data_IF_170473134357
#
_entry.id   IF_170473134357
#
_cell.length_a   1.000
_cell.length_b   1.000
_cell.length_c   1.000
_cell.angle_alpha   90.00
_cell.angle_beta   90.00
_cell.angle_gamma   90.00
#
_symmetry.space_group_name_H-M   'P 1'
#
loop_
_entity.id
_entity.type
_entity.pdbx_description
1 polymer ?
#
# COMPACT_ATOMS: atom_id res chain seq x y z
N UNK A 1 21.79 2.47 -10.05
CA UNK A 1 20.64 1.96 -9.53
C UNK A 1 20.43 3.31 -8.41
N UNK A 2 18.96 4.08 -8.97
CA UNK A 2 18.42 4.58 -8.00
C UNK A 2 17.74 4.47 -5.98
N UNK A 3 17.64 4.89 -5.60
CA UNK A 3 16.97 4.41 -4.21
C UNK A 3 15.51 3.73 -4.47
N UNK A 4 14.97 4.43 -5.33
CA UNK A 4 13.60 3.96 -6.04
C UNK A 4 13.37 2.95 -6.29
N UNK A 5 14.92 2.70 -7.17
CA UNK A 5 14.91 1.00 -8.01
C UNK A 5 14.84 0.20 -6.93
N UNK A 6 15.73 0.77 -6.07
CA UNK A 6 16.10 -0.48 -5.08
C UNK A 6 14.64 -0.88 -3.99
N UNK A 7 14.16 0.24 -3.33
CA UNK A 7 12.76 0.27 -2.91
C UNK A 7 11.60 -0.52 -3.91
N UNK A 8 11.15 -0.15 -4.90
CA UNK A 8 10.90 -1.08 -6.24
C UNK A 8 11.32 -2.63 -5.94
N UNK A 9 12.21 -3.28 -6.16
CA UNK A 9 12.24 -4.42 -5.74
C UNK A 9 12.21 -5.30 -4.72
N UNK A 10 12.55 -4.25 -3.82
CA UNK A 10 12.12 -5.27 -2.44
C UNK A 10 10.14 -4.61 -2.31
N UNK A 11 9.84 -3.87 -2.55
CA UNK A 11 8.34 -3.53 -2.98
C UNK A 11 7.56 -5.30 -3.60
N UNK A 12 8.43 -5.29 -4.74
CA UNK A 12 8.07 -6.27 -5.73
C UNK A 12 8.20 -7.66 -4.81
N UNK A 13 9.06 -8.16 -4.50
CA UNK A 13 9.29 -8.98 -3.60
C UNK A 13 8.53 -9.57 -2.37
N UNK A 14 7.59 -8.59 -2.33
CA UNK A 14 6.43 -8.53 -0.98
C UNK A 14 5.00 -8.75 -1.73
N UNK A 15 5.20 -8.31 -2.99
CA UNK A 15 3.74 -8.19 -3.83
C UNK A 15 3.30 -9.80 -4.07
N UNK A 16 1.82 -10.02 -3.85
CA UNK A 16 1.14 -11.09 -3.97
C UNK A 16 1.21 -11.38 -5.90
N UNK A 17 0.69 -11.92 -6.58
CA UNK A 17 0.41 -12.24 -8.59
C UNK A 17 -0.39 -11.05 -8.69
N UNK A 18 -1.57 -10.59 -8.35
CA UNK A 18 -2.29 -9.10 -9.05
C UNK A 18 -1.19 -8.01 -9.09
N UNK A 19 -0.69 -7.93 -7.43
CA UNK A 19 0.00 -6.58 -7.28
C UNK A 19 0.62 -6.60 -8.27
N UNK A 20 1.82 -7.74 -8.81
CA UNK A 20 2.80 -7.93 -9.54
C UNK A 20 2.61 -7.10 -10.98
N UNK A 21 0.93 -8.00 -11.56
CA UNK A 21 0.65 -7.63 -12.39
C UNK A 21 0.23 -6.26 -12.51
N UNK A 22 -0.37 -5.33 -11.73
CA UNK A 22 -0.40 -4.01 -11.49
C UNK A 22 0.99 -3.36 -11.80
N UNK A 23 1.76 -3.57 -10.80
CA UNK A 23 3.01 -2.86 -10.93
C UNK A 23 4.28 -2.81 -12.12
N UNK A 24 3.94 -4.26 -13.03
CA UNK A 24 5.20 -4.50 -14.08
C UNK A 24 3.91 -4.11 -15.02
N UNK A 25 2.72 -3.51 -15.23
CA UNK A 25 1.60 -2.71 -16.58
C UNK A 25 1.61 -3.93 -17.27
N UNK A 26 1.06 -4.99 -16.61
CA UNK A 26 0.43 -6.23 -16.87
C UNK A 26 -1.23 -5.95 -17.28
N UNK A 27 -1.62 -5.09 -16.10
CA UNK A 27 -2.79 -4.57 -16.17
C UNK A 27 -2.81 -3.18 -15.76
N UNK A 28 -4.02 -2.78 -15.93
CA UNK A 28 -3.98 -1.23 -15.63
C UNK A 28 -4.40 -0.79 -14.09
N UNK A 29 -3.82 0.13 -13.51
CA UNK A 29 -4.18 0.37 -11.75
C UNK A 29 -5.54 0.81 -11.96
N UNK A 30 -6.34 0.75 -10.89
CA UNK A 30 -7.24 1.71 -10.11
C UNK A 30 -6.70 2.84 -9.70
N UNK A 31 -7.24 3.81 -9.50
CA UNK A 31 -7.38 4.61 -8.43
C UNK A 31 -7.24 4.50 -6.83
N UNK A 32 -7.64 3.33 -6.44
CA UNK A 32 -8.24 2.76 -5.78
C UNK A 32 -6.34 1.55 -5.14
N UNK A 33 -5.78 1.00 -6.35
CA UNK A 33 -4.95 0.78 -6.27
C UNK A 33 -3.57 1.54 -6.63
N UNK A 34 -3.36 2.45 -6.77
CA UNK A 34 -3.09 3.47 -6.26
C UNK A 34 -2.72 4.37 -5.38
N UNK A 35 -3.63 4.47 -3.87
CA UNK A 35 -3.99 4.95 -2.83
C UNK A 35 -3.10 3.63 -2.01
N UNK A 36 -3.66 2.31 -2.19
CA UNK A 36 -3.75 1.66 -1.41
C UNK A 36 -1.99 1.24 -1.39
N UNK A 37 -1.17 1.40 -2.67
CA UNK A 37 0.00 1.48 -3.25
C UNK A 37 0.86 2.67 -2.54
N UNK A 38 0.79 3.46 -2.43
CA UNK A 38 1.27 4.34 -1.70
C UNK A 38 0.67 4.47 -0.23
N UNK A 39 -0.20 3.91 0.40
CA UNK A 39 -0.52 3.76 1.74
C UNK A 39 0.75 2.79 2.36
N UNK A 40 0.81 1.53 1.53
CA UNK A 40 2.11 0.54 1.61
C UNK A 40 3.58 0.69 1.76
N UNK A 41 3.30 1.45 0.83
CA UNK A 41 5.13 2.24 0.60
C UNK A 41 5.33 3.09 1.29
N UNK A 42 4.66 3.93 2.17
CA UNK A 42 4.46 4.61 2.86
C UNK A 42 5.24 4.14 4.27
N UNK A 43 3.94 3.25 4.63
CA UNK A 43 3.95 1.81 5.96
C UNK A 43 4.97 1.21 5.99
N UNK A 44 5.20 0.73 4.58
CA UNK A 44 6.62 0.07 4.88
C UNK A 44 8.17 0.84 4.71
N UNK A 45 8.04 2.23 4.62
CA UNK A 45 9.15 3.13 4.61
C UNK A 45 9.95 3.03 3.22
N UNK A 46 9.12 2.98 2.31
CA UNK A 46 10.05 2.97 1.37
C UNK A 46 9.25 4.19 0.22
N UNK A 47 9.10 5.05 0.75
CA UNK A 47 8.56 6.72 0.46
C UNK A 47 9.31 6.74 -0.91
N UNK A 48 10.78 7.01 -1.62
CA UNK A 48 11.33 7.03 -2.71
C UNK A 48 10.77 6.14 -3.46
N UNK A 49 10.17 4.80 -3.59
CA UNK A 49 9.23 4.47 -4.27
C UNK A 49 7.94 4.70 -4.59
N UNK A 50 7.67 5.06 -3.67
CA UNK A 50 5.98 5.87 -3.26
C UNK A 50 5.95 6.94 -4.10
N UNK A 51 6.83 7.83 -4.08
CA UNK A 51 6.90 9.41 -4.90
C UNK A 51 6.60 8.82 -6.34
N UNK A 52 7.64 7.68 -6.84
CA UNK A 52 8.03 7.78 -8.30
C UNK A 52 6.72 6.61 -8.54
N UNK A 53 5.36 6.21 -8.22
CA UNK A 53 4.59 5.45 -8.25
C UNK A 53 3.53 6.07 -9.30
N UNK A 54 3.33 7.68 -8.98
CA UNK A 54 2.33 8.68 -9.69
C UNK A 54 3.06 9.13 -10.35
N UNK A 55 4.52 9.35 -10.66
CA UNK A 55 5.09 9.75 -11.85
C UNK A 55 4.88 8.24 -12.76
N UNK A 56 4.62 7.36 -12.78
CA UNK A 56 5.23 6.41 -13.23
C UNK A 56 3.81 5.44 -13.77
N UNK A 57 2.61 5.49 -13.20
CA UNK A 57 1.57 5.18 -13.28
C UNK A 57 0.10 6.02 -12.97
N UNK A 58 0.30 7.00 -13.07
CA UNK A 58 -0.29 8.26 -13.26
C UNK A 58 -1.20 8.45 -14.30
N UNK A 59 -0.64 8.26 -15.47
CA UNK A 59 -1.47 8.75 -16.70
C UNK A 59 -2.17 7.18 -17.35
N UNK A 60 -1.86 6.03 -16.68
CA UNK A 60 -2.76 4.51 -16.80
C UNK A 60 -3.32 4.19 -15.74
N UNK A 61 -3.81 5.00 -15.13
CA UNK A 61 -5.16 4.75 -14.45
C UNK A 61 -6.29 4.84 -15.08
N UNK A 62 -7.09 3.94 -14.40
CA UNK A 62 -8.28 3.55 -15.22
C UNK A 62 -9.42 4.62 -15.63
N UNK A 63 -9.43 5.09 -13.80
CA UNK A 63 -10.49 5.93 -14.06
C UNK A 63 -9.94 7.75 -13.93
N UNK A 64 -10.77 8.35 -14.48
CA UNK A 64 -11.27 9.42 -15.13
C UNK A 64 -10.48 10.63 -14.35
N UNK A 65 -9.58 11.64 -15.04
CA UNK A 65 -9.15 13.01 -13.93
C UNK A 65 -9.85 13.33 -12.98
N UNK A 66 -11.52 13.49 -13.17
CA UNK A 66 -12.01 14.44 -12.48
C UNK A 66 -12.38 13.28 -11.00
N UNK A 67 -12.21 11.75 -11.23
CA UNK A 67 -11.82 11.07 -10.26
C UNK A 67 -10.94 11.57 -8.67
N UNK A 68 -9.63 11.59 -9.80
CA UNK A 68 -8.45 12.04 -9.54
C UNK A 68 -8.49 13.28 -8.56
N UNK A 69 -8.76 14.54 -9.13
CA UNK A 69 -8.80 15.83 -8.55
C UNK A 69 -9.92 15.85 -6.96
N UNK A 70 -10.85 15.39 -7.31
CA UNK A 70 -11.83 14.81 -6.14
C UNK A 70 -10.91 13.91 -4.72
N UNK A 71 -10.41 12.89 -5.03
CA UNK A 71 -9.12 12.42 -4.11
C UNK A 71 -8.76 13.31 -3.49
N UNK A 72 -7.82 14.60 -4.75
CA UNK A 72 -6.67 15.20 -3.90
C UNK A 72 -7.48 16.47 -3.33
N UNK A 73 -8.64 16.79 -3.39
CA UNK A 73 -9.48 17.46 -2.49
C UNK A 73 -9.81 16.58 -0.65
N UNK A 74 -10.42 15.35 -1.35
CA UNK A 74 -10.48 14.24 0.42
C UNK A 74 -8.97 14.78 1.00
N UNK A 75 -7.90 14.46 0.45
CA UNK A 75 -6.84 14.37 1.08
C UNK A 75 -5.95 15.37 1.81
N UNK A 76 -6.74 16.65 1.31
CA UNK A 76 -5.85 17.69 2.78
C UNK A 76 -6.95 18.10 3.82
N UNK A 77 -7.70 17.23 4.13
CA UNK A 77 -8.39 17.26 5.34
C UNK A 77 -7.78 16.56 6.75
N UNK A 78 -6.87 15.38 6.16
CA UNK A 78 -6.72 14.07 6.90
C UNK A 78 -5.12 14.44 7.87
N UNK A 79 -5.39 14.64 9.46
CA UNK A 79 -3.84 14.53 10.31
C UNK A 79 -3.54 13.39 10.71
N UNK A 80 -3.07 12.49 10.97
CA UNK A 80 -2.32 11.54 11.12
C UNK A 80 -3.29 10.07 11.27
N UNK A 81 -3.78 10.12 9.97
CA UNK A 81 -4.71 8.88 9.99
C UNK A 81 -4.35 7.76 9.24
N UNK A 82 -3.23 6.75 10.45
CA UNK A 82 -3.03 5.73 10.16
C UNK A 82 -4.09 4.61 10.83
N UNK A 83 -5.21 5.19 10.82
CA UNK A 83 -6.60 4.53 11.26
C UNK A 83 -7.17 4.98 10.73
N UNK A 84 -8.21 4.70 10.08
CA UNK A 84 -9.60 5.05 9.37
C UNK A 84 -10.31 4.27 9.69
N UNK A 85 -11.53 5.12 10.54
CA UNK A 85 -12.80 4.72 11.24
C UNK A 85 -13.52 3.41 10.52
N UNK A 86 -13.23 3.29 9.50
CA UNK A 86 -13.91 2.00 8.41
C UNK A 86 -12.53 0.86 8.53
N UNK A 87 -11.81 1.34 8.77
CA UNK A 87 -10.72 -0.19 8.67
C UNK A 87 -10.33 -1.08 7.46
N UNK A 88 -10.15 0.19 6.65
CA UNK A 88 -9.70 -0.40 5.08
C UNK A 88 -7.85 -0.67 5.41
N UNK A 89 -7.35 0.60 5.94
CA UNK A 89 -6.37 0.79 5.60
C UNK A 89 -5.81 -0.47 6.82
N UNK A 90 -6.08 -1.00 7.61
CA UNK A 90 -5.76 -2.46 8.28
C UNK A 90 -5.84 -3.42 7.11
N UNK A 91 -7.36 -3.45 6.75
CA UNK A 91 -7.68 -4.84 5.64
C UNK A 91 -6.41 -4.82 4.30
N UNK A 92 -5.98 -3.65 3.84
CA UNK A 92 -4.95 -3.67 3.05
C UNK A 92 -3.64 -3.94 3.70
N UNK A 93 -3.28 -4.18 4.55
CA UNK A 93 -1.96 -4.52 5.50
C UNK A 93 -2.64 -6.12 5.86
N UNK A 94 -3.30 -6.81 5.98
CA UNK A 94 -3.96 -8.23 6.44
C UNK A 94 -3.97 -8.55 4.91
N UNK A 95 -4.61 -8.22 4.10
CA UNK A 95 -4.68 -8.62 2.59
C UNK A 95 -2.95 -8.81 2.05
N UNK A 96 -2.33 -7.89 2.14
CA UNK A 96 -1.27 -7.66 1.48
C UNK A 96 0.27 -8.48 2.23
N UNK A 97 -0.12 -8.88 3.50
CA UNK A 97 0.73 -10.20 4.07
C UNK A 97 0.00 -11.05 3.66
N UNK A 98 -0.71 -11.72 3.47
CA UNK A 98 -1.62 -12.82 3.16
C UNK A 98 -1.32 -13.40 1.61
N UNK A 99 -1.26 -12.55 0.65
CA UNK A 99 -1.14 -12.99 -0.55
C UNK A 99 0.83 -12.44 -0.69
N UNK A 100 1.35 -12.62 0.40
CA UNK A 100 2.55 -12.61 0.21
C UNK A 100 3.46 -13.75 -0.51
N UNK A 101 4.35 -13.90 -1.20
CA UNK A 101 4.80 -14.96 -2.06
C UNK A 101 4.99 -16.05 -1.37
N UNK A 102 5.96 -15.78 -0.58
CA UNK A 102 6.21 -17.14 0.56
C UNK A 102 5.95 -16.94 1.92
N UNK A 103 5.94 -17.93 3.07
CA UNK A 103 6.03 -18.15 3.91
C UNK A 103 6.97 -17.09 4.76
N UNK A 104 7.97 -17.24 4.69
CA UNK A 104 8.87 -15.98 5.16
C UNK A 104 8.68 -14.69 5.07
N UNK A 105 8.15 -14.40 3.73
CA UNK A 105 7.94 -13.13 3.86
C UNK A 105 6.24 -12.76 4.07
N UNK A 106 5.33 -13.47 3.96
CA UNK A 106 4.49 -13.37 5.47
C UNK A 106 4.74 -13.27 6.64
N UNK A 107 5.53 -13.78 6.96
CA UNK A 107 6.06 -13.85 8.59
C UNK A 107 7.10 -12.56 8.53
N UNK A 108 7.47 -11.99 7.80
CA UNK A 108 8.64 -10.45 7.67
C UNK A 108 7.80 -9.13 7.95
N UNK A 109 6.67 -9.50 6.91
CA UNK A 109 5.48 -8.21 6.50
C UNK A 109 4.42 -8.32 8.04
N UNK A 110 3.79 -9.78 8.75
CA UNK A 110 3.71 -9.94 10.23
C UNK A 110 4.45 -9.36 11.18
N UNK A 111 6.03 -9.23 11.08
CA UNK A 111 6.72 -8.69 12.21
C UNK A 111 6.62 -7.13 12.46
N UNK A 112 6.86 -6.56 10.88
CA UNK A 112 6.92 -5.22 10.47
C UNK A 112 5.69 -4.55 10.80
N UNK A 113 4.40 -5.22 10.67
CA UNK A 113 3.57 -4.73 11.17
C UNK A 113 3.12 -4.42 12.21
N UNK A 114 3.17 -5.56 13.22
CA UNK A 114 3.14 -5.54 14.24
C UNK A 114 4.14 -4.62 15.42
N UNK A 115 5.27 -4.61 14.92
CA UNK A 115 6.06 -3.98 15.28
C UNK A 115 5.84 -2.38 15.38
N UNK A 116 5.38 -1.94 14.01
CA UNK A 116 4.44 -0.45 14.32
C UNK A 116 3.11 -0.25 15.14
N UNK A 117 2.44 -0.91 15.43
CA UNK A 117 0.93 -1.04 15.85
C UNK A 117 1.53 -0.98 17.34
N UNK A 118 2.09 -2.04 18.01
CA UNK A 118 2.84 -2.05 19.21
C UNK A 118 3.59 -0.78 19.92
N UNK A 119 4.40 -0.33 19.02
CA UNK A 119 5.18 1.35 19.25
C UNK A 119 3.74 2.14 19.78
N UNK A 120 2.76 1.88 18.66
CA UNK A 120 1.58 2.73 18.73
C UNK A 120 0.57 2.53 20.16
N UNK A 121 0.42 1.36 20.82
CA UNK A 121 0.10 1.02 22.12
C UNK A 121 -1.42 0.22 21.13
N UNK A 122 -1.77 -0.49 19.74
CA UNK A 122 -2.44 -0.81 19.51
C UNK A 122 -2.63 -2.22 19.14
N UNK A 123 -3.32 -3.33 18.95
CA UNK A 123 -3.27 -4.56 18.87
C UNK A 123 -3.09 -4.72 17.67
N UNK A 124 -2.46 -5.85 17.31
CA UNK A 124 -2.50 -6.05 16.08
C UNK A 124 -3.59 -6.60 15.62
N UNK A 125 -3.84 -5.77 14.08
CA UNK A 125 -5.07 -5.94 13.07
C UNK A 125 -5.31 -7.11 13.02
N UNK A 126 -6.35 -7.52 13.12
CA UNK A 126 -6.77 -8.91 12.42
C UNK A 126 -8.46 -8.39 11.35
N UNK A 127 -8.75 -9.96 10.24
CA UNK A 127 -9.73 -10.06 10.06
C UNK A 127 -10.61 -10.04 10.78
N UNK A 128 -11.12 -10.15 11.67
CA UNK A 128 -12.13 -10.26 12.67
C UNK A 128 -12.70 -8.71 13.48
N UNK A 129 -11.57 -7.75 12.92
CA UNK A 129 -12.18 -6.38 13.26
C UNK A 129 -12.61 -5.74 12.49
N UNK A 130 -13.10 -6.34 11.06
CA UNK A 130 -13.91 -5.78 9.93
C UNK A 130 -15.32 -6.20 9.43
N UNK A 131 -15.77 -6.72 10.57
CA UNK A 131 -17.63 -7.16 10.51
C UNK A 131 -18.36 -6.43 11.02
#
# INVERSE_FOLDING_TARGET
MSESEKEKKIFLSYCGSRDQELLTGRKKMTLGDMERFSFLTEFFGLESYGLNLWKEFGDDVEEPLDALIKLLDEWEYENDTWIDDDGRLERWLVEFQKHAPTKEKREKLRKMIGLKYKKRGLPYPTEADFE
#
